data_IF_739401848479
#
_entry.id   IF_739401848479
#
_cell.length_a   1.000
_cell.length_b   1.000
_cell.length_c   1.000
_cell.angle_alpha   90.00
_cell.angle_beta   90.00
_cell.angle_gamma   90.00
#
_symmetry.space_group_name_H-M   'P 1'
#
loop_
_entity.id
_entity.type
_entity.pdbx_description
1 polymer ?
#
# COMPACT_ATOMS: atom_id res chain seq x y z
N UNK A 1 -61.99 -52.78 6.14
CA UNK A 1 -62.57 -51.16 5.50
C UNK A 1 -61.61 -50.50 6.38
N UNK A 2 -60.15 -50.27 5.59
CA UNK A 2 -59.53 -48.92 6.28
C UNK A 2 -59.91 -47.80 6.56
N UNK A 3 -60.42 -46.86 7.13
CA UNK A 3 -61.15 -45.54 7.22
C UNK A 3 -60.58 -44.80 6.82
N UNK A 4 -61.28 -44.19 5.50
CA UNK A 4 -60.57 -43.28 4.64
C UNK A 4 -60.67 -41.80 5.35
N UNK A 5 -61.08 -41.58 6.78
CA UNK A 5 -60.67 -40.48 7.32
C UNK A 5 -59.41 -39.78 8.09
N UNK A 6 -58.59 -40.76 7.70
CA UNK A 6 -57.07 -40.47 8.32
C UNK A 6 -56.42 -39.95 6.76
N UNK A 7 -56.82 -40.14 5.94
CA UNK A 7 -55.99 -40.08 4.90
C UNK A 7 -56.07 -38.23 3.96
N UNK A 8 -56.38 -37.58 4.23
CA UNK A 8 -56.40 -36.11 4.37
C UNK A 8 -56.00 -35.63 4.90
N UNK A 9 -55.67 -35.23 6.51
CA UNK A 9 -54.68 -34.75 7.08
C UNK A 9 -53.33 -35.25 6.50
N UNK A 10 -53.47 -36.50 6.84
CA UNK A 10 -51.61 -36.84 6.02
C UNK A 10 -51.28 -36.53 5.16
N UNK A 11 -52.12 -36.94 3.82
CA UNK A 11 -51.97 -35.70 2.93
C UNK A 11 -51.55 -34.37 2.61
N UNK A 12 -51.83 -33.46 3.71
CA UNK A 12 -51.86 -32.03 3.68
C UNK A 12 -50.70 -31.83 4.47
N UNK A 13 -50.43 -32.83 5.26
CA UNK A 13 -48.99 -32.59 5.96
C UNK A 13 -47.79 -32.79 5.16
N UNK A 14 -48.00 -34.04 4.52
CA UNK A 14 -46.59 -34.13 3.27
C UNK A 14 -47.34 -33.45 2.12
N UNK A 15 -48.15 -32.23 1.84
CA UNK A 15 -48.00 -31.38 0.76
C UNK A 15 -47.76 -30.22 1.57
N UNK A 16 -47.22 -29.75 2.52
CA UNK A 16 -46.64 -28.61 3.59
C UNK A 16 -45.22 -29.25 3.78
N UNK A 17 -45.22 -30.35 3.52
CA UNK A 17 -43.15 -30.65 3.74
C UNK A 17 -42.53 -30.54 2.70
N UNK A 18 -43.32 -30.28 1.07
CA UNK A 18 -42.67 -30.23 0.40
C UNK A 18 -42.59 -28.67 -0.10
N UNK A 19 -43.16 -27.77 0.80
CA UNK A 19 -42.92 -26.17 0.38
C UNK A 19 -42.26 -25.74 1.31
N UNK A 20 -42.02 -26.41 2.28
CA UNK A 20 -41.05 -26.00 3.59
C UNK A 20 -39.92 -25.89 2.62
N UNK A 21 -39.06 -26.62 1.97
CA UNK A 21 -38.08 -26.36 1.43
C UNK A 21 -38.22 -25.18 0.21
N UNK A 22 -37.66 -24.25 0.46
CA UNK A 22 -37.24 -22.83 -0.44
C UNK A 22 -36.42 -23.13 -1.46
N UNK A 23 -37.12 -23.14 -2.58
CA UNK A 23 -36.60 -23.42 -4.00
C UNK A 23 -35.15 -22.81 -4.61
N UNK A 24 -34.41 -22.07 -3.85
CA UNK A 24 -33.20 -21.52 -4.20
C UNK A 24 -32.32 -22.58 -3.15
N UNK A 25 -32.49 -23.40 -2.38
CA UNK A 25 -31.62 -23.62 -1.38
C UNK A 25 -30.53 -24.20 -1.95
N UNK A 26 -30.21 -24.50 -3.51
CA UNK A 26 -29.26 -24.86 -4.20
C UNK A 26 -28.78 -24.45 -4.87
N UNK A 27 -29.53 -23.65 -5.37
CA UNK A 27 -29.40 -22.30 -6.20
C UNK A 27 -29.72 -20.74 -6.14
N UNK A 28 -28.75 -20.09 -6.06
CA UNK A 28 -28.86 -18.75 -5.36
C UNK A 28 -29.05 -18.26 -3.95
N UNK A 29 -29.06 -17.45 -3.49
CA UNK A 29 -29.19 -17.00 -2.11
C UNK A 29 -27.46 -17.41 -1.24
N UNK A 30 -27.66 -17.72 0.15
CA UNK A 30 -27.23 -18.10 1.17
C UNK A 30 -26.28 -19.12 0.69
N UNK A 31 -26.03 -19.67 -0.57
CA UNK A 31 -25.01 -20.54 -1.04
C UNK A 31 -24.00 -19.72 -1.77
N UNK A 32 -24.72 -18.76 -2.43
CA UNK A 32 -23.65 -17.74 -3.12
C UNK A 32 -23.70 -16.63 -2.53
N UNK A 33 -24.23 -15.94 -1.90
CA UNK A 33 -23.29 -14.86 -0.71
C UNK A 33 -23.37 -15.54 0.70
N UNK A 34 -21.84 -15.74 0.87
CA UNK A 34 -21.38 -16.24 2.37
C UNK A 34 -21.39 -14.73 2.82
N UNK A 35 -21.73 -14.82 4.01
CA UNK A 35 -22.01 -13.51 4.75
C UNK A 35 -20.48 -13.35 5.68
N UNK A 36 -19.89 -14.67 5.74
CA UNK A 36 -18.49 -14.57 6.31
C UNK A 36 -17.42 -14.59 5.38
N UNK A 37 -17.77 -14.37 4.14
CA UNK A 37 -16.83 -13.85 2.70
C UNK A 37 -17.09 -12.76 2.46
N UNK A 38 -16.51 -12.08 2.87
CA UNK A 38 -16.87 -10.07 1.68
C UNK A 38 -15.98 -10.17 0.66
N UNK A 39 -16.92 -10.23 -0.20
CA UNK A 39 -16.58 -9.97 -2.22
C UNK A 39 -15.79 -9.17 -2.17
N UNK A 40 -15.72 -8.11 -1.03
CA UNK A 40 -15.55 -6.66 -1.64
C UNK A 40 -14.84 -5.97 -0.24
N UNK A 41 -13.19 -5.30 -0.32
CA UNK A 41 -12.26 -5.19 0.57
C UNK A 41 -13.51 -3.49 0.64
N UNK A 42 -13.39 -3.23 2.34
CA UNK A 42 -13.39 -1.92 2.61
C UNK A 42 -12.18 -1.13 2.40
N UNK A 43 -12.83 0.45 2.15
CA UNK A 43 -11.35 1.21 2.24
C UNK A 43 -10.52 1.14 3.22
N UNK A 44 -10.67 0.66 4.62
CA UNK A 44 -10.15 -0.08 6.07
C UNK A 44 -9.10 -0.78 5.42
N UNK A 45 -10.01 -1.90 5.27
CA UNK A 45 -8.74 -2.87 4.90
C UNK A 45 -8.21 -3.46 3.76
N UNK A 46 -8.19 -2.15 2.37
CA UNK A 46 -7.47 -1.80 1.64
C UNK A 46 -5.76 -1.25 2.34
N UNK A 47 -6.68 0.55 3.09
CA UNK A 47 -5.27 1.03 3.52
C UNK A 47 -4.96 -0.07 4.60
N UNK A 48 -4.97 -0.99 5.33
CA UNK A 48 -4.23 -1.66 6.49
C UNK A 48 -3.37 -2.78 4.94
N UNK A 49 -3.82 -2.94 4.27
CA UNK A 49 -2.83 -3.66 2.98
C UNK A 49 -1.83 -2.88 2.55
N UNK A 50 -2.48 -1.62 2.31
CA UNK A 50 -1.39 -0.39 1.07
C UNK A 50 -0.37 -0.11 2.79
N UNK A 51 -0.30 0.37 3.88
CA UNK A 51 0.27 0.93 4.89
C UNK A 51 1.31 -0.92 4.99
N UNK A 52 1.20 -2.26 4.72
CA UNK A 52 1.77 -3.44 5.01
C UNK A 52 2.66 -3.84 3.78
N UNK A 53 2.16 -2.98 2.07
CA UNK A 53 2.87 -3.15 1.24
C UNK A 53 3.51 -2.12 1.20
N UNK A 54 3.93 -0.64 1.51
CA UNK A 54 4.83 0.34 2.08
C UNK A 54 5.49 0.28 2.45
N UNK A 55 5.91 -0.20 3.44
CA UNK A 55 6.93 -1.14 4.52
C UNK A 55 7.27 -2.46 3.95
N UNK A 56 6.96 -3.25 3.19
CA UNK A 56 7.66 -4.24 2.33
C UNK A 56 8.32 -3.54 1.34
N UNK A 57 8.19 -2.86 1.02
CA UNK A 57 8.73 -2.08 -0.04
C UNK A 57 9.81 -1.39 0.04
N UNK A 58 9.46 -0.37 0.95
CA UNK A 58 11.06 0.38 1.91
C UNK A 58 11.33 -0.70 3.05
N UNK A 59 11.55 -1.43 3.22
CA UNK A 59 12.18 -2.69 4.46
C UNK A 59 12.51 -3.89 4.00
N UNK A 60 11.94 -4.30 3.20
CA UNK A 60 12.50 -5.56 2.45
C UNK A 60 13.70 -5.68 1.17
N UNK A 61 12.94 -6.25 -0.03
CA UNK A 61 14.18 -6.29 -1.23
C UNK A 61 14.40 -5.08 -1.67
N UNK A 62 13.62 -3.98 -1.90
CA UNK A 62 14.04 -2.88 -2.97
C UNK A 62 15.00 -2.15 -1.73
N UNK A 63 14.95 -1.99 -0.26
CA UNK A 63 15.75 -0.99 0.56
C UNK A 63 17.40 -2.05 0.72
N UNK A 64 17.36 -3.84 0.27
CA UNK A 64 18.80 -5.05 0.52
C UNK A 64 19.74 -4.29 -0.54
N UNK A 65 18.56 -4.37 -1.30
CA UNK A 65 19.47 -4.38 -2.89
C UNK A 65 20.04 -2.36 -3.22
N UNK A 66 19.12 -1.57 -3.14
CA UNK A 66 20.15 -0.35 -2.87
C UNK A 66 20.94 -0.10 -1.82
N UNK A 67 20.66 -0.49 -0.71
CA UNK A 67 21.59 -0.86 0.69
C UNK A 67 23.11 -0.92 0.23
N UNK A 68 22.92 -2.45 -0.61
CA UNK A 68 23.99 -3.03 -1.26
C UNK A 68 24.75 -2.02 -2.25
N UNK A 69 24.06 -0.87 -3.12
CA UNK A 69 24.85 -0.37 -4.12
C UNK A 69 24.79 0.19 -3.69
N UNK A 70 24.41 1.49 -2.41
CA UNK A 70 25.13 2.20 -1.88
C UNK A 70 26.31 2.19 -1.01
N UNK A 71 26.72 0.36 -0.79
CA UNK A 71 27.82 0.23 0.11
C UNK A 71 27.33 -0.13 1.88
N UNK A 72 26.07 -0.31 1.95
CA UNK A 72 26.21 -0.08 3.15
C UNK A 72 25.84 -1.52 3.54
N UNK A 73 25.74 -2.38 2.61
CA UNK A 73 25.96 -4.01 3.21
C UNK A 73 26.68 -4.41 1.90
N UNK A 74 27.14 -5.88 2.13
CA UNK A 74 27.18 -6.47 0.69
C UNK A 74 26.77 -7.89 0.83
N UNK A 75 26.88 -8.38 -0.46
CA UNK A 75 26.11 -9.42 -0.85
C UNK A 75 26.94 -10.50 -0.29
N UNK A 76 26.98 -11.63 0.81
CA UNK A 76 27.65 -12.43 1.71
C UNK A 76 26.96 -13.94 0.63
N UNK A 77 26.11 -13.89 0.14
CA UNK A 77 25.68 -15.50 0.15
C UNK A 77 24.37 -15.87 -1.34
N UNK A 78 24.36 -16.49 -2.18
CA UNK A 78 23.26 -16.66 -2.59
C UNK A 78 22.91 -15.46 -4.08
N UNK A 79 22.20 -14.93 -4.25
CA UNK A 79 21.47 -14.16 -5.15
C UNK A 79 21.54 -12.81 -4.86
N UNK A 80 22.18 -12.64 -3.59
CA UNK A 80 22.70 -11.81 -2.81
C UNK A 80 23.76 -11.30 -3.11
N UNK A 81 25.01 -12.51 -3.30
CA UNK A 81 26.37 -11.96 -4.08
C UNK A 81 26.28 -12.06 -5.66
N UNK A 82 25.71 -12.17 -6.56
CA UNK A 82 25.37 -12.29 -7.85
C UNK A 82 24.62 -10.88 -7.76
N UNK A 83 23.80 -10.31 -7.01
CA UNK A 83 23.55 -8.55 -7.13
C UNK A 83 24.71 -7.73 -6.91
N UNK A 84 25.14 -7.94 -5.89
CA UNK A 84 26.18 -6.95 -5.10
C UNK A 84 27.36 -6.87 -5.73
N UNK A 85 27.72 -8.03 -7.13
CA UNK A 85 28.53 -8.05 -8.38
C UNK A 85 27.71 -7.50 -9.83
N UNK A 86 26.72 -6.80 -9.43
CA UNK A 86 25.70 -6.20 -10.51
C UNK A 86 25.40 -7.28 -11.62
N UNK A 87 25.05 -8.92 -11.34
CA UNK A 87 24.36 -9.49 -11.96
C UNK A 87 23.32 -9.15 -11.61
N UNK A 88 22.88 -8.39 -12.28
CA UNK A 88 20.99 -7.50 -11.80
C UNK A 88 19.87 -8.25 -13.24
N UNK A 89 18.97 -8.70 -13.18
CA UNK A 89 18.17 -8.85 -14.36
C UNK A 89 16.48 -8.59 -13.68
N UNK A 90 15.61 -8.65 -15.06
CA UNK A 90 13.89 -8.61 -14.45
C UNK A 90 13.53 -9.65 -13.66
N UNK A 91 13.82 -10.59 -13.16
CA UNK A 91 13.62 -11.51 -12.51
C UNK A 91 13.54 -10.67 -10.99
N UNK A 92 14.56 -10.05 -10.44
CA UNK A 92 15.10 -9.03 -9.24
C UNK A 92 13.86 -7.80 -9.22
N UNK A 93 14.27 -7.44 -10.89
CA UNK A 93 13.28 -6.32 -10.95
C UNK A 93 11.69 -6.19 -10.95
N UNK A 94 10.77 -7.50 -11.35
CA UNK A 94 9.84 -7.79 -10.93
C UNK A 94 8.79 -7.71 -9.86
N UNK A 95 9.82 -8.16 -8.43
CA UNK A 95 9.10 -8.05 -7.34
C UNK A 95 8.93 -6.53 -7.12
N UNK A 96 10.16 -5.17 -7.65
CA UNK A 96 9.72 -4.02 -7.11
C UNK A 96 8.93 -3.57 -8.05
N UNK A 97 8.42 -4.08 -9.37
CA UNK A 97 7.26 -3.33 -9.95
C UNK A 97 5.83 -3.94 -9.42
N UNK A 98 5.94 -5.23 -8.45
CA UNK A 98 5.08 -5.84 -7.93
C UNK A 98 4.93 -5.06 -6.86
N UNK A 99 5.44 -4.69 -6.16
CA UNK A 99 5.29 -3.62 -5.11
C UNK A 99 4.57 -2.54 -5.42
N UNK A 100 5.47 -2.11 -6.30
CA UNK A 100 4.35 -0.27 -7.10
C UNK A 100 3.00 -0.52 -7.52
N UNK A 101 2.83 -1.60 -8.53
CA UNK A 101 1.29 -1.66 -8.84
C UNK A 101 0.45 -2.76 -8.64
N UNK A 102 0.94 -3.95 -7.96
CA UNK A 102 -0.17 -5.02 -7.70
C UNK A 102 -0.90 -4.65 -6.26
N UNK A 103 -1.38 -6.07 -5.71
CA UNK A 103 -1.98 -5.19 -4.38
C UNK A 103 -1.16 -4.86 -3.42
N UNK A 104 -1.72 -4.37 -2.31
CA UNK A 104 -0.98 -3.43 -1.66
C UNK A 104 -0.64 -1.96 -2.29
N UNK A 105 -0.46 -2.13 -3.71
CA UNK A 105 0.62 -0.98 -4.46
C UNK A 105 -0.74 -0.23 -4.53
N UNK A 106 -0.24 0.41 -5.76
CA UNK A 106 -0.77 1.37 -6.82
C UNK A 106 -2.58 1.61 -7.03
N UNK A 107 -3.03 -0.31 -7.14
CA UNK A 107 -4.28 -0.53 -7.37
C UNK A 107 -5.44 -0.77 -6.61
N UNK A 108 -4.82 -0.78 -5.13
CA UNK A 108 -5.57 -0.59 -4.18
C UNK A 108 -5.51 0.50 -3.33
N UNK A 109 -4.40 1.59 -3.93
CA UNK A 109 -4.94 3.04 -3.10
C UNK A 109 -5.81 3.68 -4.30
N UNK A 110 -5.71 3.53 -5.71
CA UNK A 110 -6.76 3.97 -6.57
C UNK A 110 -8.19 3.15 -6.29
N UNK A 111 -8.18 2.19 -5.67
CA UNK A 111 -9.91 1.50 -5.39
C UNK A 111 -10.14 2.47 -4.12
N UNK A 112 -9.25 2.25 -3.06
CA UNK A 112 -9.48 3.13 -1.69
C UNK A 112 -9.77 4.31 -1.79
N UNK A 113 -8.91 5.39 -2.62
CA UNK A 113 -9.80 6.98 -3.00
C UNK A 113 -11.05 6.62 -3.49
N UNK A 114 -11.23 5.66 -4.74
CA UNK A 114 -12.68 6.01 -4.95
C UNK A 114 -13.26 5.61 -4.05
N UNK A 115 -13.57 4.55 -3.02
CA UNK A 115 -14.52 4.25 -1.98
C UNK A 115 -14.72 5.44 -0.53
N UNK A 116 -13.69 6.11 -0.50
CA UNK A 116 -13.77 7.16 0.62
C UNK A 116 -14.13 8.21 -0.39
N UNK A 117 -14.06 8.99 -1.54
CA UNK A 117 -14.45 9.93 -2.45
C UNK A 117 -15.81 9.79 -2.22
N UNK A 118 -16.16 8.46 -2.98
CA UNK A 118 -17.88 8.06 -2.43
C UNK A 118 -18.33 8.55 -1.40
N UNK A 119 -17.75 8.31 -0.09
CA UNK A 119 -18.44 8.75 0.72
C UNK A 119 -17.93 9.94 1.89
N UNK A 120 -17.51 10.88 0.82
CA UNK A 120 -17.06 12.07 1.29
C UNK A 120 -15.84 12.22 2.38
N UNK A 121 -14.92 11.11 2.37
CA UNK A 121 -14.33 10.79 3.88
C UNK A 121 -13.07 11.10 3.05
N UNK A 122 -12.68 12.71 3.38
CA UNK A 122 -11.31 13.73 3.06
C UNK A 122 -10.13 13.03 3.80
N UNK A 123 -10.34 13.12 5.07
CA UNK A 123 -9.36 12.42 6.01
C UNK A 123 -8.40 11.65 5.12
N UNK A 124 -9.37 10.09 5.34
CA UNK A 124 -8.57 9.20 4.65
C UNK A 124 -8.24 9.07 3.50
N UNK A 125 -9.25 9.92 2.03
CA UNK A 125 -8.73 10.47 1.06
C UNK A 125 -7.28 10.84 0.99
N UNK A 126 -6.79 11.92 2.30
CA UNK A 126 -5.70 12.35 2.12
C UNK A 126 -4.60 11.82 2.09
N UNK A 127 -5.10 10.73 3.64
CA UNK A 127 -3.70 9.87 3.83
C UNK A 127 -3.36 8.73 2.65
N UNK A 128 -4.30 8.67 1.69
CA UNK A 128 -4.20 7.80 0.94
C UNK A 128 -3.39 8.19 -0.29
N UNK A 129 -3.80 9.38 -0.95
CA UNK A 129 -3.06 10.20 -1.25
C UNK A 129 -1.87 10.72 -0.74
N UNK A 130 -1.22 10.95 0.27
CA UNK A 130 0.35 10.77 0.61
C UNK A 130 1.01 9.67 0.32
N UNK A 131 0.50 8.44 0.70
CA UNK A 131 0.86 7.26 0.79
C UNK A 131 1.28 6.52 -0.74
N UNK A 132 0.11 7.11 -1.99
CA UNK A 132 0.26 7.11 -3.28
C UNK A 132 1.66 7.97 -3.66
N UNK A 133 1.73 9.17 -3.21
CA UNK A 133 2.99 9.86 -3.40
C UNK A 133 4.23 9.79 -3.25
N UNK A 134 4.63 8.53 -2.31
CA UNK A 134 5.42 8.08 -1.05
C UNK A 134 5.83 6.83 -2.04
N UNK A 135 5.05 6.27 -2.43
CA UNK A 135 5.22 4.94 -3.65
C UNK A 135 5.14 5.16 -4.86
N UNK A 136 4.77 5.97 -5.16
CA UNK A 136 4.92 6.87 -6.97
C UNK A 136 6.47 7.15 -7.02
N UNK A 137 6.57 8.17 -5.60
CA UNK A 137 7.67 9.28 -6.38
C UNK A 137 9.23 8.12 -5.78
N UNK A 138 9.07 6.98 -4.84
CA UNK A 138 10.19 6.27 -4.53
C UNK A 138 9.92 5.18 -6.28
N UNK A 139 8.93 4.74 -6.64
CA UNK A 139 9.36 4.52 -7.92
C UNK A 139 10.12 5.22 -8.96
N UNK A 140 10.24 6.76 -9.03
CA UNK A 140 10.76 7.22 -9.52
C UNK A 140 11.65 7.05 -9.46
N UNK A 141 12.45 7.84 -8.21
CA UNK A 141 13.83 7.18 -7.83
C UNK A 141 14.42 6.07 -8.24
N UNK A 142 13.29 4.86 -8.33
CA UNK A 142 14.30 3.20 -8.85
C UNK A 142 14.20 3.37 -9.97
N UNK A 143 13.50 3.43 -10.55
CA UNK A 143 12.62 3.24 -12.39
C UNK A 143 13.24 4.01 -13.26
N UNK A 144 13.07 5.96 -12.87
CA UNK A 144 13.17 6.77 -13.86
C UNK A 144 11.89 6.94 -14.25
N UNK A 145 11.30 6.14 -15.60
CA UNK A 145 10.59 6.52 -16.59
C UNK A 145 9.73 5.71 -15.74
N UNK A 146 8.38 5.77 -15.75
CA UNK A 146 7.40 4.70 -15.23
C UNK A 146 6.35 5.10 -15.60
N UNK A 147 5.03 3.97 -15.27
CA UNK A 147 3.73 4.34 -16.38
C UNK A 147 2.81 4.96 -14.75
N UNK A 148 2.54 6.24 -14.86
CA UNK A 148 1.69 6.72 -14.07
C UNK A 148 0.62 7.65 -14.49
N UNK A 149 0.25 8.01 -15.28
CA UNK A 149 -0.89 9.19 -15.97
C UNK A 149 -1.76 7.93 -16.54
N UNK A 150 -1.25 7.03 -17.04
CA UNK A 150 -2.40 6.12 -17.83
C UNK A 150 -2.66 4.64 -16.91
N UNK A 151 -2.04 4.57 -15.71
CA UNK A 151 -1.99 3.65 -14.72
C UNK A 151 -3.49 3.24 -15.10
N UNK A 152 -3.45 1.66 -14.24
CA UNK A 152 -5.10 1.43 -14.03
C UNK A 152 -6.29 2.04 -15.35
N UNK A 153 -5.66 2.48 -16.19
CA UNK A 153 -6.25 3.03 -17.37
C UNK A 153 -7.21 2.17 -18.05
N UNK A 154 -6.94 1.25 -18.13
CA UNK A 154 -7.22 -0.24 -18.97
C UNK A 154 -6.88 0.06 -20.12
N UNK A 155 -6.04 0.59 -20.74
CA UNK A 155 -5.43 1.18 -21.75
C UNK A 155 -4.39 -0.32 -22.10
N UNK A 156 -4.56 -1.05 -23.04
CA UNK A 156 -3.03 -2.00 -23.55
C UNK A 156 -1.88 -1.20 -23.93
N UNK A 157 -0.48 -1.51 -23.38
CA UNK A 157 0.51 -1.21 -23.32
C UNK A 157 0.49 0.63 -23.29
N UNK A 158 0.34 0.78 -21.85
CA UNK A 158 0.49 2.34 -21.45
C UNK A 158 1.78 2.52 -21.58
N UNK A 159 1.97 4.11 -21.87
CA UNK A 159 3.16 4.60 -21.75
C UNK A 159 4.03 5.25 -20.72
N UNK A 160 5.52 4.88 -20.80
CA UNK A 160 6.00 5.35 -19.71
C UNK A 160 6.08 7.08 -19.66
N UNK A 161 5.80 7.87 -18.69
CA UNK A 161 5.67 9.10 -17.91
C UNK A 161 7.30 9.25 -17.94
N UNK A 162 7.96 10.50 -18.40
CA UNK A 162 9.25 10.97 -17.95
C UNK A 162 9.50 11.03 -16.34
N UNK A 163 10.51 10.69 -15.70
CA UNK A 163 10.88 11.16 -14.44
C UNK A 163 10.12 12.21 -13.71
N UNK A 164 10.52 13.32 -14.44
CA UNK A 164 10.16 14.56 -14.12
C UNK A 164 8.38 15.12 -14.43
N UNK A 165 8.30 14.39 -15.12
CA UNK A 165 6.76 14.51 -15.29
C UNK A 165 5.83 13.82 -13.68
N UNK A 166 7.00 12.70 -13.34
CA UNK A 166 6.24 11.73 -12.43
C UNK A 166 5.86 12.36 -10.89
N UNK A 167 7.34 13.27 -10.83
CA UNK A 167 7.80 14.14 -10.04
C UNK A 167 6.67 15.04 -9.84
N UNK A 168 6.46 15.61 -10.78
CA UNK A 168 5.61 17.21 -10.82
C UNK A 168 4.10 16.20 -10.75
N UNK A 169 3.48 15.05 -10.83
CA UNK A 169 2.39 14.17 -10.52
C UNK A 169 2.40 14.25 -9.00
N UNK A 170 2.96 13.03 -8.37
CA UNK A 170 3.39 13.20 -7.16
C UNK A 170 3.79 14.87 -6.24
N UNK A 171 4.09 15.57 -6.49
CA UNK A 171 3.49 16.82 -5.79
C UNK A 171 2.82 17.65 -5.92
N UNK A 172 1.88 17.36 -6.77
CA UNK A 172 -0.07 17.51 -7.02
C UNK A 172 -0.67 17.00 -6.28
N UNK A 173 -0.29 15.37 -5.91
CA UNK A 173 -0.90 14.06 -5.57
C UNK A 173 -0.57 14.68 -3.62
N UNK A 174 0.50 15.03 -3.51
CA UNK A 174 0.52 15.18 -2.04
C UNK A 174 0.27 16.32 -1.59
N UNK A 175 0.02 17.35 -2.08
CA UNK A 175 -0.69 18.76 -2.23
C UNK A 175 -2.21 18.39 -1.93
N UNK A 176 -2.45 17.64 -2.70
CA UNK A 176 -4.60 17.62 -2.76
C UNK A 176 -4.71 16.56 -1.05
N UNK A 177 -3.43 15.80 -0.74
CA UNK A 177 -3.58 15.27 0.13
C UNK A 177 -3.53 15.81 1.28
N UNK A 178 -2.71 16.99 1.36
CA UNK A 178 -2.85 18.17 2.51
C UNK A 178 -4.20 19.13 2.95
N UNK A 179 -4.68 18.93 1.57
CA UNK A 179 -5.87 20.05 1.48
C UNK A 179 -7.22 19.17 2.07
N UNK A 180 -7.15 18.19 1.45
CA UNK A 180 -8.14 16.84 1.92
C UNK A 180 -8.13 17.22 3.57
N UNK A 181 -6.89 16.40 4.12
CA UNK A 181 -6.50 16.01 5.57
C UNK A 181 -7.07 17.41 6.29
N UNK A 182 -7.36 18.73 5.50
CA UNK A 182 -7.50 20.01 6.71
C UNK A 182 -8.99 20.18 6.25
N UNK A 183 -9.77 19.36 5.32
CA UNK A 183 -11.43 19.47 5.07
C UNK A 183 -12.10 19.21 6.85
N UNK A 184 -12.66 20.29 6.62
CA UNK A 184 -14.02 19.67 7.76
C UNK A 184 -15.03 19.32 7.69
N UNK A 185 -15.31 18.50 6.79
CA UNK A 185 -16.95 18.05 6.33
C UNK A 185 -17.11 16.76 7.27
N UNK A 186 -18.35 16.89 7.71
CA UNK A 186 -18.58 15.91 8.94
C UNK A 186 -18.25 14.31 8.43
N UNK A 187 -18.24 14.18 7.30
CA UNK A 187 -18.15 12.61 6.83
C UNK A 187 -16.83 12.34 7.07
N UNK A 188 -15.61 13.30 7.14
CA UNK A 188 -14.39 13.60 7.08
C UNK A 188 -13.99 12.76 8.60
N UNK A 189 -13.39 11.35 8.99
CA UNK A 189 -13.07 10.65 9.81
C UNK A 189 -11.71 10.06 9.51
N UNK A 190 -10.66 10.19 10.68
CA UNK A 190 -9.69 9.66 10.45
C UNK A 190 -9.87 8.17 10.41
N UNK A 191 -8.59 7.27 10.17
CA UNK A 191 -8.75 5.90 9.94
C UNK A 191 -8.40 5.50 11.60
N UNK A 192 -8.42 5.83 12.35
CA UNK A 192 -7.68 5.77 14.24
C UNK A 192 -7.14 4.53 14.30
N UNK A 193 -7.55 3.13 14.37
CA UNK A 193 -7.23 2.32 14.46
C UNK A 193 -6.06 1.61 13.48
N UNK A 194 -7.04 1.62 12.63
CA UNK A 194 -6.53 1.06 11.24
C UNK A 194 -5.84 1.80 10.41
N UNK A 195 -5.08 3.30 11.43
CA UNK A 195 -3.70 3.16 11.17
C UNK A 195 -2.60 2.91 11.78
N UNK A 196 -1.98 1.84 11.40
CA UNK A 196 -0.74 1.34 11.91
C UNK A 196 0.64 2.37 12.13
N UNK A 197 0.26 3.78 11.55
CA UNK A 197 1.42 4.39 11.73
C UNK A 197 1.41 5.37 12.48
N UNK A 198 0.62 6.29 11.92
CA UNK A 198 0.13 7.43 13.14
C UNK A 198 -1.14 7.42 14.41
N UNK A 199 -1.78 6.03 14.07
CA UNK A 199 -3.00 6.06 14.70
C UNK A 199 -4.53 7.15 14.22
N UNK A 200 -4.37 7.37 13.16
CA UNK A 200 -5.24 8.25 12.66
C UNK A 200 -4.67 10.01 13.09
N UNK A 201 -3.66 10.23 13.19
CA UNK A 201 -3.30 11.56 13.94
C UNK A 201 -2.84 12.27 12.45
N UNK A 202 -3.59 13.29 12.11
CA UNK A 202 -3.78 13.71 10.39
C UNK A 202 -2.49 15.38 10.61
N UNK A 203 -2.52 15.90 11.68
CA UNK A 203 -1.43 16.43 11.56
C UNK A 203 0.10 15.61 11.68
N UNK A 204 0.30 14.49 11.94
CA UNK A 204 1.47 13.85 11.59
C UNK A 204 1.56 13.43 10.15
N UNK A 205 0.20 13.29 9.43
CA UNK A 205 -0.08 12.58 7.90
C UNK A 205 0.34 14.05 7.71
N UNK A 206 0.04 15.20 7.25
CA UNK A 206 0.29 16.25 6.79
C UNK A 206 2.29 16.70 6.86
N UNK A 207 2.47 16.82 8.18
CA UNK A 207 3.98 16.56 8.12
C UNK A 207 4.38 15.70 7.52
N UNK A 208 4.31 14.52 7.14
CA UNK A 208 4.62 13.21 6.09
C UNK A 208 4.54 13.90 4.73
N UNK A 209 3.46 14.15 4.82
CA UNK A 209 3.37 14.78 3.55
C UNK A 209 4.14 16.11 3.09
N UNK A 210 4.56 17.37 3.49
CA UNK A 210 5.42 18.33 3.43
C UNK A 210 6.80 17.68 3.62
N UNK A 211 7.11 16.76 4.42
CA UNK A 211 8.62 15.93 4.33
C UNK A 211 8.76 15.36 2.83
N UNK A 212 7.82 14.81 2.20
CA UNK A 212 8.22 14.22 1.07
C UNK A 212 7.96 15.12 -0.19
N UNK A 213 7.18 16.41 0.20
CA UNK A 213 7.19 16.91 -1.23
C UNK A 213 8.78 17.72 -0.85
N UNK A 214 8.85 17.79 0.38
CA UNK A 214 10.65 18.78 0.07
C UNK A 214 11.61 17.65 -0.16
N UNK A 215 11.09 16.45 0.06
CA UNK A 215 12.35 15.16 -0.38
C UNK A 215 12.59 15.38 -1.64
N UNK A 216 11.23 14.94 -2.81
CA UNK A 216 10.97 15.00 -4.05
C UNK A 216 11.55 16.15 -4.66
N UNK A 217 11.24 17.76 -3.74
CA UNK A 217 11.66 18.74 -4.58
C UNK A 217 13.46 18.61 -4.50
N UNK A 218 14.00 18.02 -3.17
CA UNK A 218 15.58 17.87 -3.49
C UNK A 218 16.06 16.79 -4.16
N UNK A 219 15.72 16.04 -4.55
CA UNK A 219 15.64 15.01 -5.69
C UNK A 219 15.83 15.52 -7.29
N UNK A 220 15.18 16.76 -7.47
CA UNK A 220 14.98 17.22 -8.89
C UNK A 220 15.89 18.46 -8.94
N UNK A 221 16.47 18.91 -7.67
CA UNK A 221 16.87 20.50 -7.52
C UNK A 221 18.26 20.58 -8.38
N UNK A 222 19.18 19.82 -8.94
CA UNK A 222 20.06 19.55 -9.58
C UNK A 222 19.95 19.83 -10.91
N UNK A 223 18.76 19.73 -11.25
CA UNK A 223 18.44 19.93 -12.75
C UNK A 223 17.44 20.99 -12.91
N UNK A 224 16.74 21.47 -11.94
CA UNK A 224 15.36 22.21 -11.80
C UNK A 224 16.62 23.54 -11.18
N UNK A 225 17.87 24.14 -10.77
CA UNK A 225 17.87 24.97 -10.00
C UNK A 225 17.21 25.36 -8.74
N UNK A 226 17.62 26.65 -8.62
CA UNK A 226 17.21 27.52 -7.22
C UNK A 226 15.98 27.34 -6.79
N UNK A 227 15.20 27.44 -7.56
CA UNK A 227 13.79 27.39 -7.46
C UNK A 227 12.98 25.87 -6.97
N UNK A 228 13.56 24.92 -7.01
CA UNK A 228 13.43 23.55 -6.58
C UNK A 228 14.09 23.72 -5.32
N UNK A 229 15.01 23.88 -4.62
CA UNK A 229 15.72 24.34 -3.58
C UNK A 229 15.16 25.37 -2.98
N UNK A 230 14.36 26.40 -3.20
CA UNK A 230 13.71 27.15 -2.20
C UNK A 230 12.67 26.36 -2.16
N UNK A 231 12.07 25.51 -3.03
CA UNK A 231 10.65 24.93 -2.91
C UNK A 231 10.89 23.77 -1.41
N UNK A 232 12.16 23.34 -1.55
CA UNK A 232 12.38 22.41 -0.90
C UNK A 232 12.37 22.64 0.89
N UNK A 233 12.87 23.58 0.92
CA UNK A 233 13.42 24.75 2.09
C UNK A 233 12.00 25.21 2.62
N UNK A 234 10.77 25.62 1.92
CA UNK A 234 9.49 25.72 2.47
C UNK A 234 8.79 24.86 2.74
N UNK A 235 8.74 23.42 1.80
CA UNK A 235 8.25 22.33 3.12
C UNK A 235 9.04 22.00 4.00
N UNK A 236 10.30 21.85 4.38
CA UNK A 236 10.83 21.19 5.40
C UNK A 236 10.33 22.04 6.66
N UNK A 237 10.38 23.10 6.25
CA UNK A 237 9.71 24.40 7.26
C UNK A 237 8.13 23.93 8.36
N UNK A 238 7.61 23.14 7.09
CA UNK A 238 6.29 22.36 7.64
C UNK A 238 6.13 20.92 7.71
N UNK A 239 7.48 20.14 7.47
CA UNK A 239 7.49 18.92 7.45
C UNK A 239 7.08 18.54 9.03
N UNK A 240 8.29 17.32 9.17
CA UNK A 240 8.22 16.53 10.70
C UNK A 240 9.70 17.11 11.06
N UNK A 241 8.90 17.83 12.64
CA UNK A 241 10.39 18.59 13.37
C UNK A 241 10.86 17.95 14.75
N UNK A 242 10.52 16.64 15.03
CA UNK A 242 11.09 15.56 15.77
C UNK A 242 10.75 14.76 15.43
N UNK A 243 11.41 13.78 16.64
CA UNK A 243 11.34 12.27 16.20
C UNK A 243 10.16 11.53 16.57
N UNK A 244 9.07 12.30 17.87
CA UNK A 244 7.85 11.89 17.79
C UNK A 244 6.80 11.98 16.31
N UNK A 245 7.18 12.73 15.07
CA UNK A 245 6.89 12.90 13.94
C UNK A 245 7.09 11.68 13.06
N UNK A 246 8.01 10.89 13.27
CA UNK A 246 9.02 10.40 12.42
C UNK A 246 7.66 9.49 11.79
N UNK A 247 8.29 8.76 10.37
CA UNK A 247 7.39 7.75 9.95
C UNK A 247 8.42 6.63 10.58
N UNK A 248 7.59 5.48 10.97
CA UNK A 248 7.82 4.05 11.67
C UNK A 248 6.79 3.29 11.15
N UNK A 249 7.54 2.08 10.86
CA UNK A 249 6.90 0.98 10.80
C UNK A 249 6.05 0.15 12.38
N UNK A 250 5.00 -0.44 12.19
CA UNK A 250 4.24 -0.61 13.14
C UNK A 250 4.47 -2.22 13.20
N UNK A 251 5.79 -2.28 13.02
CA UNK A 251 6.91 -3.48 13.54
C UNK A 251 5.98 -3.96 15.16
N UNK A 252 6.35 -5.47 15.49
CA UNK A 252 6.24 -5.88 16.32
C UNK A 252 6.78 -7.31 16.88
N UNK A 253 6.67 -8.02 18.14
CA UNK A 253 7.51 -9.55 18.25
C UNK A 253 6.48 -10.46 18.07
N UNK A 254 5.07 -10.18 17.29
CA UNK A 254 4.57 -11.06 16.53
C UNK A 254 5.02 -11.81 15.73
N UNK A 255 5.14 -13.07 15.07
CA UNK A 255 5.63 -13.91 14.38
C UNK A 255 5.33 -13.12 12.81
N UNK A 256 3.94 -12.48 12.61
CA UNK A 256 3.78 -12.24 11.29
C UNK A 256 3.92 -11.06 11.40
N UNK A 257 4.34 -10.16 12.49
CA UNK A 257 4.79 -8.33 12.41
C UNK A 257 5.83 -8.37 12.94
N UNK A 258 6.98 -9.15 12.13
CA UNK A 258 8.23 -8.65 12.64
C UNK A 258 8.88 -7.97 11.64
N UNK A 259 9.67 -6.56 12.12
CA UNK A 259 10.58 -6.45 10.54
C UNK A 259 11.23 -6.76 9.66
N UNK A 260 11.38 -6.30 8.73
CA UNK A 260 11.51 -7.07 7.20
C UNK A 260 12.93 -7.73 7.11
N UNK A 261 13.94 -6.96 7.96
CA UNK A 261 15.21 -6.81 8.12
C UNK A 261 15.79 -8.41 9.37
N UNK A 262 14.65 -8.09 10.36
CA UNK A 262 14.76 -9.09 11.33
C UNK A 262 14.22 -10.71 10.65
N UNK A 263 13.01 -10.54 9.54
CA UNK A 263 12.28 -11.45 9.60
C UNK A 263 13.32 -12.21 8.70
N UNK A 264 14.03 -11.52 7.73
CA UNK A 264 15.27 -11.90 6.38
C UNK A 264 16.44 -12.75 7.21
N UNK A 265 16.85 -11.92 8.28
CA UNK A 265 18.37 -12.86 8.89
C UNK A 265 17.53 -14.11 9.78
N UNK A 266 16.68 -13.98 10.39
CA UNK A 266 16.68 -15.38 11.76
C UNK A 266 15.51 -16.02 11.09
N UNK A 267 14.46 -15.90 11.22
CA UNK A 267 12.84 -16.50 11.13
C UNK A 267 12.80 -17.11 9.28
N UNK A 268 13.86 -16.26 8.37
CA UNK A 268 13.32 -17.11 7.28
C UNK A 268 14.63 -17.75 6.77
N UNK A 269 15.48 -17.73 7.60
CA UNK A 269 16.65 -18.58 7.83
C UNK A 269 17.85 -18.37 6.31
N UNK A 270 17.84 -17.12 6.38
CA UNK A 270 18.69 -15.90 5.52
C UNK A 270 19.96 -15.54 5.73
N UNK A 271 20.47 -15.94 7.21
CA UNK A 271 21.69 -15.34 7.94
C UNK A 271 22.85 -15.60 6.89
N UNK A 272 23.51 -14.30 6.39
CA UNK A 272 24.36 -14.75 5.97
C UNK A 272 24.13 -13.99 4.10
N UNK A 273 23.09 -14.06 3.85
CA UNK A 273 22.64 -13.49 2.06
C UNK A 273 23.84 -11.96 2.08
N UNK A 274 23.24 -11.26 3.22
CA UNK A 274 23.41 -9.86 3.68
C UNK A 274 24.26 -10.06 4.60
N UNK A 275 25.58 -8.80 4.58
CA UNK A 275 26.85 -9.06 5.38
C UNK A 275 27.20 -7.49 5.83
N UNK A 276 27.83 -6.78 6.94
CA UNK A 276 28.89 -4.91 6.77
C UNK A 276 29.38 -5.45 5.51
N UNK A 277 29.01 -4.34 4.74
CA UNK A 277 30.32 -3.98 3.66
C UNK A 277 31.55 -3.71 4.37
N UNK A 278 32.85 -4.48 4.06
CA UNK A 278 34.08 -4.51 4.81
C UNK A 278 34.72 -2.65 4.34
N UNK A 279 34.11 -2.31 3.21
CA UNK A 279 34.43 -0.72 2.73
C UNK A 279 34.21 0.38 3.72
N UNK A 280 32.88 -0.44 4.42
CA UNK A 280 31.85 0.46 5.52
C UNK A 280 32.35 0.65 6.94
N UNK A 281 32.95 -0.36 7.25
CA UNK A 281 33.66 -0.76 8.30
C UNK A 281 34.92 -0.63 8.52
N UNK A 282 35.60 -0.71 7.82
CA UNK A 282 37.40 -0.57 8.07
C UNK A 282 37.55 0.96 7.95
#
# INVERSE_FOLDING_TARGET
MIKIRYLAPVAAILVASVTACKTDFLTGGDLSTDPNRPTTATATQLFQGIQTNIWAFFGSDPARVTGMWAREFAGGQNQYQSIYNYQYDEGIQSGFNSGLYAAGGLVDIARAKDIVTASQNFALLGILQVQEGMLMGTGADLFGDLVYSQALSGKPNPTLDPQLAVYDSVQKVLSAGIANMASTAATSSPPSNSDLDYGGDLAKWTALAHTMKARFFMHTAEVRGAAAYTAALAEVQLGIKANSGNYVGAFTANSSEQNFYYQFDGPAGRKGYLVADPQFVA
#
